data_IF_053673105945
#
_entry.id   IF_053673105945
#
_cell.length_a   1.000
_cell.length_b   1.000
_cell.length_c   1.000
_cell.angle_alpha   90.00
_cell.angle_beta   90.00
_cell.angle_gamma   90.00
#
_symmetry.space_group_name_H-M   'P 1'
#
loop_
_entity.id
_entity.type
_entity.pdbx_description
1 polymer ?
#
# COMPACT_ATOMS: atom_id res chain seq x y z
N UNK A 1 -4.07 25.06 20.22
CA UNK A 1 -4.18 24.32 20.80
C UNK A 1 -5.31 23.89 21.70
N UNK A 2 -6.39 23.76 21.71
CA UNK A 2 -7.56 23.65 22.43
C UNK A 2 -6.71 22.54 24.28
N UNK A 3 -6.79 23.06 25.26
CA UNK A 3 -6.65 22.83 26.56
C UNK A 3 -6.84 21.30 26.74
N UNK A 4 -8.22 20.69 26.07
CA UNK A 4 -8.41 19.40 25.90
C UNK A 4 -7.65 18.37 25.30
N UNK A 5 -7.59 18.84 23.69
CA UNK A 5 -6.15 17.65 22.85
C UNK A 5 -5.31 17.88 23.76
N UNK A 6 -4.91 19.12 24.57
CA UNK A 6 -3.42 19.15 25.00
C UNK A 6 -3.11 17.60 26.49
N UNK A 7 -4.70 17.57 26.96
CA UNK A 7 -4.52 16.68 28.21
C UNK A 7 -4.69 15.18 27.25
N UNK A 8 -5.31 14.46 26.41
CA UNK A 8 -5.56 13.94 25.78
C UNK A 8 -4.09 13.14 25.15
N UNK A 9 -3.21 14.24 24.68
CA UNK A 9 -1.99 13.81 24.44
C UNK A 9 -0.93 13.78 25.30
N UNK A 10 -0.93 14.24 25.99
CA UNK A 10 -0.38 14.04 27.53
C UNK A 10 -0.18 12.66 28.13
N UNK A 11 -1.84 12.25 28.03
CA UNK A 11 -2.13 11.05 28.91
C UNK A 11 -1.39 9.72 27.98
N UNK A 12 -1.38 9.52 26.87
CA UNK A 12 -1.33 8.52 26.05
C UNK A 12 0.12 8.93 25.43
N UNK A 13 0.83 9.90 25.50
CA UNK A 13 2.07 9.94 24.69
C UNK A 13 3.53 9.04 25.40
N UNK A 14 2.93 8.67 26.25
CA UNK A 14 3.95 7.07 26.81
C UNK A 14 4.12 5.85 25.91
N UNK A 15 2.92 6.23 25.59
CA UNK A 15 2.33 4.75 24.64
C UNK A 15 2.51 4.78 23.18
N UNK A 16 2.97 6.02 22.40
CA UNK A 16 2.90 6.24 20.92
C UNK A 16 3.85 6.61 20.54
N UNK A 17 4.69 6.29 19.31
CA UNK A 17 6.38 6.90 18.82
C UNK A 17 5.71 8.19 17.78
N UNK A 18 4.22 8.18 17.31
CA UNK A 18 3.59 9.51 17.10
C UNK A 18 2.28 9.64 16.82
N UNK A 19 1.83 11.10 17.50
CA UNK A 19 0.11 10.95 17.42
C UNK A 19 0.01 11.89 16.60
N UNK A 20 -1.21 11.84 15.84
CA UNK A 20 -1.76 13.17 14.98
C UNK A 20 -3.19 13.08 15.49
N UNK A 21 -3.32 14.57 16.23
CA UNK A 21 -4.61 15.36 16.50
C UNK A 21 -4.82 15.26 14.93
N UNK A 22 -6.40 15.43 14.75
CA UNK A 22 -7.41 15.92 13.77
C UNK A 22 -8.13 16.78 14.47
N UNK A 23 -8.62 17.85 14.33
CA UNK A 23 -9.97 18.45 14.38
C UNK A 23 -10.42 19.06 13.45
N UNK A 24 -11.63 18.43 12.97
CA UNK A 24 -12.78 19.01 12.41
C UNK A 24 -13.12 20.48 12.65
N UNK A 25 -12.89 21.30 11.54
CA UNK A 25 -14.44 22.43 12.02
C UNK A 25 -15.73 22.00 12.60
N UNK A 26 -16.02 22.95 13.23
CA UNK A 26 -17.49 22.87 13.64
C UNK A 26 -18.33 22.50 12.32
N UNK A 27 -18.45 23.45 11.46
CA UNK A 27 -19.12 22.83 10.65
C UNK A 27 -19.45 21.77 9.69
N UNK A 28 -18.26 21.07 10.00
CA UNK A 28 -18.10 19.75 9.06
C UNK A 28 -18.23 18.72 10.11
N UNK A 29 -18.32 19.28 11.21
CA UNK A 29 -19.23 17.96 12.21
C UNK A 29 -21.11 18.51 11.96
N UNK A 30 -21.34 19.51 11.88
CA UNK A 30 -22.56 19.70 11.45
C UNK A 30 -23.05 19.42 10.59
N UNK A 31 -22.58 18.87 9.41
CA UNK A 31 -22.81 18.37 8.45
C UNK A 31 -22.92 17.02 7.78
N UNK A 32 -21.56 16.55 8.77
CA UNK A 32 -21.20 14.92 8.66
C UNK A 32 -22.05 14.10 9.96
N UNK A 33 -22.05 14.67 11.05
CA UNK A 33 -22.19 14.04 11.74
C UNK A 33 -21.81 12.68 12.58
N UNK A 34 -21.32 13.22 14.03
CA UNK A 34 -20.67 12.04 14.79
C UNK A 34 -20.11 10.45 14.69
N UNK A 35 -21.66 10.23 14.31
CA UNK A 35 -21.77 8.66 13.73
C UNK A 35 -20.92 8.31 12.38
N UNK A 36 -20.83 10.00 11.21
CA UNK A 36 -20.54 9.05 9.94
C UNK A 36 -18.34 8.88 9.97
N UNK A 37 -17.94 9.76 11.28
CA UNK A 37 -16.54 9.43 11.21
C UNK A 37 -16.46 8.13 12.34
N UNK A 38 -17.26 7.45 13.04
CA UNK A 38 -17.07 6.22 13.30
C UNK A 38 -17.50 4.92 12.01
N UNK A 39 -18.58 5.16 11.35
CA UNK A 39 -18.70 4.78 10.16
C UNK A 39 -17.26 4.71 9.26
N UNK A 40 -16.85 5.55 9.19
CA UNK A 40 -15.69 5.86 8.21
C UNK A 40 -15.01 5.23 8.72
N UNK A 41 -14.17 5.54 9.68
CA UNK A 41 -12.74 4.93 10.78
C UNK A 41 -13.61 2.93 10.43
N UNK A 42 -14.96 2.77 10.86
CA UNK A 42 -14.82 1.25 10.74
C UNK A 42 -14.48 0.75 9.32
N UNK A 43 -15.24 1.47 8.11
CA UNK A 43 -14.83 1.14 6.64
C UNK A 43 -13.64 1.13 5.81
N UNK A 44 -12.61 2.37 7.26
CA UNK A 44 -11.23 2.19 6.30
C UNK A 44 -10.50 0.68 6.80
N UNK A 45 -10.84 0.46 7.87
CA UNK A 45 -10.19 -0.54 9.12
C UNK A 45 -10.99 -1.85 8.78
N UNK A 46 -12.11 -1.82 7.94
CA UNK A 46 -12.72 -3.11 8.18
C UNK A 46 -11.74 -4.60 7.56
N UNK A 47 -10.78 -3.68 6.59
CA UNK A 47 -10.17 -4.69 6.13
C UNK A 47 -8.71 -4.62 7.06
N UNK A 48 -8.25 -5.74 7.80
CA UNK A 48 -6.88 -5.52 8.35
C UNK A 48 -5.68 -5.61 7.47
N UNK A 49 -5.97 -5.99 5.82
CA UNK A 49 -4.54 -5.96 5.40
C UNK A 49 -4.35 -4.34 5.17
N UNK A 50 -4.82 -3.67 5.35
CA UNK A 50 -4.53 -2.07 4.92
C UNK A 50 -3.08 -1.28 5.48
N UNK A 51 -2.63 -2.27 6.70
CA UNK A 51 -1.50 -1.98 7.30
C UNK A 51 -0.27 -3.30 6.32
N UNK A 52 -0.49 -4.18 6.15
CA UNK A 52 0.45 -5.44 5.50
C UNK A 52 1.27 -4.76 4.64
N UNK A 53 1.44 -4.01 3.95
CA UNK A 53 2.40 -2.92 3.30
C UNK A 53 2.68 -1.81 3.83
N UNK A 54 2.26 -1.45 5.23
CA UNK A 54 3.33 0.14 5.82
C UNK A 54 4.03 -0.69 6.74
N UNK A 55 4.94 0.28 5.89
CA UNK A 55 6.91 -0.29 6.52
C UNK A 55 6.68 0.15 8.23
N UNK A 56 6.86 -0.71 9.37
CA UNK A 56 7.07 -0.30 10.76
C UNK A 56 6.28 0.07 11.30
N UNK A 57 4.86 -0.69 10.84
CA UNK A 57 3.60 -0.91 11.52
C UNK A 57 2.46 -1.83 11.35
N UNK A 58 2.90 -2.49 12.98
CA UNK A 58 2.16 -4.02 13.26
C UNK A 58 1.02 -4.14 13.47
N UNK A 59 0.83 -3.10 13.68
CA UNK A 59 -0.80 -2.37 14.68
C UNK A 59 -1.17 -1.31 14.66
N UNK A 60 -2.56 -1.16 14.19
CA UNK A 60 -3.35 0.09 13.97
C UNK A 60 -4.54 0.11 15.11
N UNK A 61 -4.42 0.61 16.17
CA UNK A 61 -5.73 0.77 17.21
C UNK A 61 -6.99 1.64 16.99
N UNK A 62 -7.90 1.57 16.87
CA UNK A 62 -9.07 2.94 16.64
C UNK A 62 -9.56 2.92 17.79
N UNK A 63 -9.74 3.88 18.49
CA UNK A 63 -10.27 4.37 19.66
C UNK A 63 -11.25 5.37 19.38
N UNK A 64 -12.55 5.34 19.66
CA UNK A 64 -13.50 6.39 19.44
C UNK A 64 -14.24 6.54 20.51
N UNK A 65 -14.25 7.72 21.04
CA UNK A 65 -15.23 8.10 22.61
C UNK A 65 -14.54 7.48 23.81
N UNK A 66 -12.98 6.67 23.97
CA UNK A 66 -12.59 6.33 25.07
C UNK A 66 -12.56 4.89 24.66
N UNK A 67 -13.34 4.10 23.91
CA UNK A 67 -13.67 2.69 23.26
C UNK A 67 -12.60 2.66 22.40
N UNK A 68 -12.37 0.96 22.33
CA UNK A 68 -11.81 0.48 21.52
C UNK A 68 -12.55 -0.03 20.47
N UNK A 69 -12.89 0.25 18.85
CA UNK A 69 -13.81 0.03 18.00
C UNK A 69 -13.36 -0.64 17.12
N UNK A 70 -11.52 -0.63 17.06
CA UNK A 70 -11.18 -1.82 16.22
C UNK A 70 -9.68 -2.45 16.32
N UNK A 71 -8.82 -3.32 16.22
CA UNK A 71 -7.44 -3.36 16.13
C UNK A 71 -7.61 -4.23 14.93
N UNK A 72 -6.23 -3.46 13.58
CA UNK A 72 -5.99 -4.13 12.79
C UNK A 72 -4.38 -4.68 13.28
N UNK A 73 -4.37 -5.93 12.96
CA UNK A 73 -2.90 -6.37 13.48
C UNK A 73 -2.14 -7.32 12.11
N UNK A 74 -1.02 -7.43 11.82
CA UNK A 74 -0.36 -7.72 11.09
C UNK A 74 0.04 -8.81 11.51
N UNK A 75 -0.82 -10.27 10.48
CA UNK A 75 -0.52 -11.91 11.19
C UNK A 75 0.26 -12.50 10.49
N UNK A 76 1.82 -12.46 10.73
CA UNK A 76 2.75 -12.88 9.98
C UNK A 76 2.17 -15.12 9.69
N UNK A 77 1.81 -15.81 10.68
CA UNK A 77 1.41 -16.56 10.45
C UNK A 77 0.19 -17.12 9.74
N UNK A 78 -0.37 -15.90 9.27
CA UNK A 78 -1.55 -15.95 7.84
C UNK A 78 -0.96 -15.64 6.28
N UNK A 79 0.05 -14.83 6.59
CA UNK A 79 0.23 -13.98 5.45
C UNK A 79 1.72 -13.89 5.52
N UNK A 80 2.31 -14.25 4.13
CA UNK A 80 3.35 -14.32 3.32
C UNK A 80 3.49 -12.99 2.94
N UNK A 81 4.97 -12.35 3.47
CA UNK A 81 5.10 -10.76 2.40
C UNK A 81 6.39 -10.70 1.96
N UNK A 82 6.88 -10.80 1.17
CA UNK A 82 8.25 -10.76 0.97
C UNK A 82 8.42 -8.80 -0.02
N UNK A 83 9.14 -8.33 0.51
CA UNK A 83 9.51 -6.66 -0.06
C UNK A 83 11.38 -6.82 -0.80
N UNK A 84 11.16 -6.25 -1.92
CA UNK A 84 12.05 -6.31 -2.66
C UNK A 84 12.35 -5.08 -3.22
N UNK A 85 13.59 -4.33 -3.00
CA UNK A 85 14.37 -3.48 -3.69
C UNK A 85 14.66 -3.39 -5.01
N UNK A 86 14.80 -2.62 -5.89
CA UNK A 86 15.36 -2.65 -6.76
C UNK A 86 15.98 -1.19 -7.41
N UNK A 87 16.83 -1.11 -7.82
CA UNK A 87 17.80 0.12 -8.17
C UNK A 87 16.88 0.95 -9.72
N UNK A 88 17.15 1.88 -9.76
CA UNK A 88 16.35 2.74 -11.11
C UNK A 88 17.42 2.96 -11.77
N UNK A 89 17.39 1.98 -12.85
CA UNK A 89 18.45 2.88 -14.48
C UNK A 89 19.12 4.36 -13.97
N UNK A 90 19.75 4.83 -14.60
CA UNK A 90 20.35 6.38 -14.42
C UNK A 90 19.47 6.97 -15.76
N UNK A 91 18.95 6.35 -16.83
CA UNK A 91 18.43 7.19 -17.77
C UNK A 91 16.86 7.37 -17.53
N UNK A 92 16.59 6.47 -16.70
CA UNK A 92 14.79 6.33 -16.26
C UNK A 92 15.03 7.62 -15.00
N UNK A 93 15.85 7.10 -14.22
CA UNK A 93 15.82 8.86 -12.72
C UNK A 93 16.42 10.29 -14.03
N UNK A 94 17.06 9.94 -15.26
CA UNK A 94 17.23 11.48 -15.70
C UNK A 94 15.92 11.66 -16.17
N UNK A 95 15.20 10.69 -16.82
CA UNK A 95 14.28 11.24 -17.40
C UNK A 95 12.57 11.35 -16.53
N UNK A 96 12.86 11.39 -15.19
CA UNK A 96 11.96 11.18 -14.01
C UNK A 96 12.04 13.08 -13.58
N UNK A 97 13.38 12.68 -13.27
CA UNK A 97 14.11 14.13 -12.64
C UNK A 97 13.58 15.77 -13.91
N UNK A 98 13.76 15.38 -15.30
CA UNK A 98 13.91 16.29 -15.92
C UNK A 98 11.84 16.90 -16.14
N UNK A 99 11.17 15.28 -16.28
CA UNK A 99 10.03 15.44 -16.05
C UNK A 99 9.11 16.10 -15.14
N UNK A 100 9.90 15.62 -13.68
CA UNK A 100 9.29 17.00 -12.75
C UNK A 100 9.68 18.54 -12.71
N UNK A 101 10.99 18.39 -13.48
CA UNK A 101 11.56 19.70 -13.63
C UNK A 101 10.65 21.03 -14.54
N UNK A 102 9.79 20.15 -15.41
CA UNK A 102 8.98 20.85 -16.14
C UNK A 102 7.92 21.78 -15.56
N UNK A 103 7.58 21.56 -13.87
CA UNK A 103 6.77 21.69 -13.12
C UNK A 103 5.36 21.52 -14.18
N UNK A 104 4.95 20.82 -15.04
CA UNK A 104 3.65 19.99 -15.61
C UNK A 104 3.24 18.87 -15.48
N UNK A 105 4.29 18.15 -14.65
CA UNK A 105 4.03 16.87 -14.61
C UNK A 105 3.51 15.99 -13.62
N UNK A 106 2.48 14.95 -13.67
CA UNK A 106 1.76 14.52 -12.95
C UNK A 106 2.48 13.99 -12.04
N UNK A 107 4.00 13.49 -11.98
CA UNK A 107 4.91 13.03 -11.17
C UNK A 107 4.42 13.63 -9.91
N UNK A 108 4.72 13.03 -8.81
CA UNK A 108 4.83 14.33 -7.18
C UNK A 108 6.17 14.34 -7.14
N UNK A 109 6.67 15.51 -6.67
CA UNK A 109 8.09 16.26 -6.91
C UNK A 109 8.80 14.81 -5.84
N UNK A 110 8.15 14.65 -4.92
CA UNK A 110 8.74 13.38 -4.00
C UNK A 110 9.43 12.08 -4.54
N UNK A 111 9.64 11.87 -6.26
CA UNK A 111 9.94 10.89 -6.86
C UNK A 111 11.13 11.66 -7.41
N UNK A 112 11.27 13.14 -7.08
CA UNK A 112 12.94 13.66 -7.67
C UNK A 112 14.17 13.06 -6.97
N UNK A 113 14.72 12.48 -7.75
CA UNK A 113 16.36 11.75 -7.09
C UNK A 113 15.49 10.11 -6.78
N UNK A 114 14.67 9.79 -7.61
CA UNK A 114 13.76 8.18 -7.21
C UNK A 114 14.94 7.38 -8.15
N UNK A 115 15.74 6.94 -6.80
CA UNK A 115 17.06 6.01 -6.82
C UNK A 115 17.17 4.71 -7.07
N UNK A 116 15.65 4.24 -6.36
CA UNK A 116 15.22 2.98 -6.06
C UNK A 116 13.72 3.19 -5.94
N UNK A 117 13.08 1.67 -6.25
CA UNK A 117 11.78 1.17 -6.38
C UNK A 117 11.44 -0.19 -5.49
N UNK A 118 10.22 0.37 -4.53
CA UNK A 118 10.01 -0.96 -4.00
C UNK A 118 9.13 -2.06 -4.23
N UNK A 119 8.93 -3.18 -4.48
CA UNK A 119 7.57 -3.90 -4.67
C UNK A 119 7.64 -4.91 -4.08
N UNK A 120 6.39 -5.48 -3.15
CA UNK A 120 5.89 -6.12 -2.35
C UNK A 120 4.70 -6.66 -2.94
N UNK A 121 5.13 -8.43 -2.21
CA UNK A 121 4.24 -9.44 -2.98
C UNK A 121 3.59 -9.91 -1.17
N UNK A 122 2.11 -10.00 -1.43
CA UNK A 122 1.33 -10.78 -0.02
C UNK A 122 0.94 -11.92 -0.19
N UNK A 123 0.48 -13.09 0.13
CA UNK A 123 -0.71 -14.33 -0.44
C UNK A 123 -0.51 -14.77 1.14
N UNK A 124 -1.78 -15.56 1.09
CA UNK A 124 -2.39 -15.65 2.55
C UNK A 124 -1.63 -17.62 2.15
N UNK A 125 -1.62 -17.79 3.50
CA UNK A 125 -1.28 -19.01 3.55
C UNK A 125 -1.67 -19.77 4.94
N UNK A 126 -1.73 -20.80 4.60
CA UNK A 126 -2.66 -22.32 6.26
C UNK A 126 -1.71 -23.75 6.12
N UNK A 127 -0.67 -23.40 6.77
CA UNK A 127 0.08 -24.17 7.30
C UNK A 127 1.39 -24.35 5.67
N UNK A 128 1.67 -25.33 5.20
CA UNK A 128 2.20 -25.54 4.06
C UNK A 128 1.21 -24.81 2.71
N UNK A 129 0.18 -24.73 2.68
CA UNK A 129 -0.33 -24.49 1.63
C UNK A 129 -1.03 -22.66 1.22
N UNK A 130 -0.83 -22.67 0.14
CA UNK A 130 -0.46 -21.02 -0.28
C UNK A 130 -2.50 -21.12 -0.47
N UNK A 131 -2.40 -19.76 -0.20
CA UNK A 131 -4.39 -19.44 -0.74
C UNK A 131 -4.14 -18.28 -1.46
N UNK A 132 -5.02 -18.52 -2.81
CA UNK A 132 -4.98 -17.59 -3.69
C UNK A 132 -6.31 -16.58 -3.11
N UNK A 133 -6.16 -15.41 -3.61
CA UNK A 133 -6.96 -14.60 -3.34
C UNK A 133 -7.84 -14.17 -4.55
N UNK A 134 -9.18 -14.56 -4.34
CA UNK A 134 -9.96 -14.05 -5.42
C UNK A 134 -9.98 -12.25 -5.17
N UNK A 135 -10.23 -11.36 -6.70
CA UNK A 135 -10.31 -10.12 -6.65
C UNK A 135 -9.14 -9.12 -5.78
N UNK A 136 -7.72 -9.69 -5.87
CA UNK A 136 -6.83 -9.39 -5.47
C UNK A 136 -6.50 -7.62 -6.02
N UNK A 137 -6.15 -6.69 -4.96
CA UNK A 137 -6.06 -5.46 -5.81
C UNK A 137 -4.45 -4.95 -5.55
N UNK A 138 -3.96 -3.46 -5.89
CA UNK A 138 -2.64 -3.11 -5.80
C UNK A 138 -2.89 -2.30 -4.53
N UNK A 139 -1.73 -2.17 -4.37
CA UNK A 139 -1.17 -1.02 -3.55
C UNK A 139 -0.07 -0.04 -3.73
N UNK A 140 -0.53 1.21 -3.77
CA UNK A 140 0.32 2.22 -3.71
C UNK A 140 0.83 2.72 -2.14
N UNK A 141 1.27 2.05 -1.38
CA UNK A 141 0.87 1.98 0.45
C UNK A 141 -0.04 1.61 0.83
N UNK A 142 -1.32 2.30 0.35
CA UNK A 142 -2.62 1.96 0.64
C UNK A 142 -3.42 1.15 -0.69
N UNK A 143 -4.30 0.78 0.27
CA UNK A 143 -4.87 0.07 -0.46
C UNK A 143 -5.24 0.78 -1.97
N UNK A 144 -5.20 0.74 -3.14
CA UNK A 144 -6.47 0.87 -4.52
C UNK A 144 -7.80 0.12 -4.39
N UNK A 145 -8.58 0.37 -5.50
CA UNK A 145 -9.58 -0.68 -5.83
C UNK A 145 -9.25 -1.29 -7.13
N UNK A 146 -7.88 -1.20 -7.72
CA UNK A 146 -7.34 -1.83 -8.82
C UNK A 146 -7.38 -3.10 -8.72
N UNK A 147 -7.66 -3.82 -9.47
CA UNK A 147 -7.58 -5.20 -9.59
C UNK A 147 -6.39 -5.20 -10.54
N UNK A 148 -5.61 -6.40 -10.76
CA UNK A 148 -4.36 -6.33 -11.69
C UNK A 148 -4.21 -7.66 -12.18
N UNK A 149 -5.27 -8.79 -11.62
CA UNK A 149 -5.59 -10.01 -12.47
C UNK A 149 -4.93 -11.28 -11.61
N UNK A 150 -3.97 -10.85 -11.25
CA UNK A 150 -3.13 -12.16 -10.09
C UNK A 150 -3.89 -12.57 -8.99
N UNK A 151 -3.70 -13.70 -8.55
CA UNK A 151 -4.34 -14.08 -7.46
C UNK A 151 -3.60 -13.42 -5.84
N UNK A 152 -2.96 -12.33 -5.74
CA UNK A 152 -2.07 -12.09 -4.57
C UNK A 152 -2.29 -10.99 -4.65
N UNK A 153 -1.78 -9.68 -3.22
CA UNK A 153 -1.53 -8.87 -3.31
C UNK A 153 -0.26 -8.16 -3.98
N UNK A 154 -0.23 -7.01 -4.65
CA UNK A 154 1.61 -6.41 -4.80
C UNK A 154 0.75 -5.38 -4.30
N UNK A 155 2.59 -4.30 -4.22
CA UNK A 155 2.28 -3.44 -3.36
C UNK A 155 3.73 -2.83 -4.54
N UNK A 156 3.44 -1.18 -5.04
CA UNK A 156 4.43 -0.35 -5.60
C UNK A 156 4.58 0.62 -5.61
N UNK A 157 5.60 0.98 -5.69
CA UNK A 157 5.42 3.19 -5.79
C UNK A 157 5.18 3.98 -6.74
N UNK A 158 3.93 2.63 -7.09
CA UNK A 158 3.52 3.44 -8.68
C UNK A 158 2.47 4.63 -8.15
N UNK A 159 1.73 5.23 -9.27
CA UNK A 159 0.74 6.48 -8.71
C UNK A 159 -0.41 6.29 -9.17
N UNK A 160 -1.15 6.12 -7.78
CA UNK A 160 -2.79 5.62 -7.80
C UNK A 160 -3.30 7.29 -8.56
N UNK A 161 -4.37 7.19 -8.63
CA UNK A 161 -5.71 8.20 -9.19
C UNK A 161 -6.16 8.82 -8.28
N UNK A 162 -6.28 9.98 -8.16
CA UNK A 162 -6.13 10.78 -6.94
C UNK A 162 -7.66 10.67 -5.87
N UNK A 163 -8.70 9.72 -6.42
CA UNK A 163 -9.84 8.68 -5.88
C UNK A 163 -9.48 7.49 -5.70
N UNK A 164 -7.92 7.08 -5.57
CA UNK A 164 -7.34 5.56 -5.66
C UNK A 164 -8.30 4.61 -5.72
N UNK A 165 -9.07 5.15 -7.50
CA UNK A 165 -10.29 3.97 -7.67
C UNK A 165 -9.38 2.78 -8.90
N UNK A 166 -8.26 3.45 -9.18
CA UNK A 166 -7.36 2.52 -10.43
C UNK A 166 -6.17 3.38 -9.96
N UNK A 167 -5.01 3.28 -10.97
CA UNK A 167 -3.70 3.64 -11.39
C UNK A 167 -3.85 4.46 -12.54
N UNK A 168 -3.17 5.55 -12.38
CA UNK A 168 -2.54 6.49 -13.36
C UNK A 168 -2.13 5.78 -14.35
N UNK A 169 -3.04 5.94 -15.64
CA UNK A 169 -2.38 5.58 -16.68
C UNK A 169 -1.57 6.45 -17.92
N UNK A 170 -1.88 7.28 -17.86
CA UNK A 170 -1.14 8.76 -18.38
C UNK A 170 -0.53 9.64 -17.53
N UNK A 171 0.87 8.70 -17.44
CA UNK A 171 1.96 9.43 -16.34
C UNK A 171 3.22 9.13 -17.35
N UNK A 172 2.97 10.04 -18.23
CA UNK A 172 3.98 10.23 -19.79
C UNK A 172 5.28 10.87 -18.74
N UNK A 173 6.83 10.45 -19.08
CA UNK A 173 7.52 11.09 -19.12
C UNK A 173 8.21 12.22 -20.16
N UNK A 174 9.06 13.23 -20.04
CA UNK A 174 9.56 13.66 -20.68
C UNK A 174 9.67 13.78 -22.34
N UNK A 175 9.87 12.40 -22.48
CA UNK A 175 10.12 11.68 -23.88
C UNK A 175 8.88 11.55 -24.70
N UNK A 176 7.30 11.52 -23.67
CA UNK A 176 6.36 11.80 -24.38
C UNK A 176 6.39 9.98 -25.07
N UNK A 177 6.95 8.75 -24.53
CA UNK A 177 6.82 7.51 -25.33
C UNK A 177 6.75 6.80 -23.84
N UNK A 178 8.03 7.09 -22.75
CA UNK A 178 7.79 6.33 -21.21
C UNK A 178 6.88 6.83 -20.84
N UNK A 179 6.29 5.56 -20.29
CA UNK A 179 4.97 6.27 -19.02
C UNK A 179 5.88 5.00 -17.53
N UNK A 180 5.52 6.11 -16.44
CA UNK A 180 6.21 6.05 -15.51
C UNK A 180 5.63 4.52 -14.81
N UNK A 181 4.30 4.45 -14.96
CA UNK A 181 3.89 3.45 -14.02
C UNK A 181 3.79 2.12 -14.69
N UNK A 182 4.37 2.37 -15.96
CA UNK A 182 4.37 0.72 -16.77
C UNK A 182 5.61 0.36 -16.70
N UNK A 183 6.61 1.07 -16.55
CA UNK A 183 8.16 1.01 -15.88
C UNK A 183 7.98 0.29 -14.87
N UNK A 184 7.63 0.92 -13.98
CA UNK A 184 7.27 0.16 -12.36
C UNK A 184 6.24 -1.35 -12.26
N UNK A 185 5.51 -1.51 -13.25
CA UNK A 185 5.33 -2.36 -14.08
C UNK A 185 5.70 -3.74 -14.57
N UNK A 186 6.99 -3.21 -15.23
CA UNK A 186 7.64 -4.34 -16.04
C UNK A 186 8.61 -4.56 -14.63
N UNK A 187 9.35 -3.77 -13.85
CA UNK A 187 10.17 -4.42 -12.63
C UNK A 187 9.13 -4.88 -11.68
N UNK A 188 8.07 -4.41 -11.54
CA UNK A 188 7.26 -5.71 -10.58
C UNK A 188 6.98 -6.86 -11.06
N UNK A 189 6.60 -7.19 -12.43
CA UNK A 189 6.66 -8.32 -13.35
C UNK A 189 8.21 -9.11 -13.04
N UNK A 190 9.25 -8.75 -13.32
CA UNK A 190 10.22 -9.66 -13.08
C UNK A 190 10.73 -9.76 -11.58
N UNK A 191 10.38 -9.18 -10.88
CA UNK A 191 10.45 -9.24 -9.11
C UNK A 191 9.67 -10.45 -9.08
N UNK A 192 7.85 -10.57 -9.42
CA UNK A 192 7.47 -12.02 -8.96
C UNK A 192 8.11 -12.89 -9.25
N UNK A 193 8.74 -13.04 -10.92
CA UNK A 193 9.26 -14.75 -11.24
C UNK A 193 10.74 -14.56 -9.96
N UNK A 194 11.21 -14.00 -8.97
CA UNK A 194 12.16 -13.64 -7.92
C UNK A 194 11.66 -14.60 -6.84
N UNK A 195 10.37 -13.87 -6.81
CA UNK A 195 9.97 -14.51 -5.52
C UNK A 195 8.78 -15.50 -6.01
N UNK A 196 8.07 -15.80 -6.77
CA UNK A 196 7.83 -17.81 -7.45
C UNK A 196 9.25 -18.47 -6.76
N UNK A 197 10.16 -17.93 -7.13
CA UNK A 197 11.60 -19.18 -7.59
C UNK A 197 11.83 -18.90 -6.18
N UNK A 198 11.61 -18.06 -5.55
CA UNK A 198 12.28 -17.84 -3.82
C UNK A 198 10.72 -19.03 -2.94
N UNK A 199 10.14 -18.78 -3.48
CA UNK A 199 8.55 -20.02 -2.49
C UNK A 199 8.56 -21.25 -2.77
N UNK A 200 9.08 -21.54 -4.17
CA UNK A 200 9.64 -22.59 -4.96
C UNK A 200 10.70 -23.64 -4.31
N UNK A 201 12.16 -22.81 -4.25
CA UNK A 201 12.97 -23.07 -3.48
C UNK A 201 13.27 -23.54 -1.70
N UNK A 202 11.80 -23.03 -1.06
CA UNK A 202 12.32 -22.61 0.32
C UNK A 202 12.07 -24.38 1.30
N UNK A 203 10.97 -25.04 -0.12
CA UNK A 203 10.81 -26.18 0.24
C UNK A 203 9.96 -26.15 1.65
N UNK A 204 9.49 -25.11 1.72
CA UNK A 204 8.24 -24.45 2.63
C UNK A 204 6.44 -24.93 2.20
N UNK A 205 6.32 -24.84 1.28
CA UNK A 205 5.34 -24.82 0.19
C UNK A 205 4.79 -25.85 -0.26
N UNK A 206 3.64 -26.42 -0.49
CA UNK A 206 3.03 -27.62 -1.63
C UNK A 206 3.44 -26.88 -2.86
N UNK A 207 4.39 -27.60 -3.95
CA UNK A 207 4.40 -27.03 -5.29
C UNK A 207 3.06 -26.96 -5.54
N UNK A 208 1.89 -27.60 -5.72
CA UNK A 208 0.80 -27.20 -6.72
C UNK A 208 0.05 -25.80 -6.00
N UNK A 209 0.14 -25.48 -4.68
CA UNK A 209 -0.31 -24.43 -4.50
C UNK A 209 0.64 -22.66 -4.61
N UNK A 210 1.88 -23.33 -5.03
CA UNK A 210 2.94 -22.00 -5.32
C UNK A 210 2.61 -21.98 -6.78
N UNK A 211 1.97 -22.90 -7.48
CA UNK A 211 1.78 -22.13 -8.75
C UNK A 211 -0.03 -21.82 -9.17
N UNK A 212 -0.21 -21.73 -8.03
CA UNK A 212 -1.84 -21.39 -7.66
C UNK A 212 -1.22 -19.44 -7.99
N UNK A 213 -0.53 -19.03 -7.69
CA UNK A 213 -0.13 -17.70 -7.66
C UNK A 213 -0.26 -17.35 -9.66
N UNK A 214 -0.03 -17.90 -9.97
CA UNK A 214 0.32 -18.08 -11.99
C UNK A 214 -1.27 -17.54 -12.07
N UNK A 215 -1.75 -16.24 -12.61
CA UNK A 215 -3.25 -16.33 -13.27
C UNK A 215 -3.19 -17.52 -14.24
N UNK A 216 -4.36 -17.55 -14.40
CA UNK A 216 -4.53 -18.71 -15.80
C UNK A 216 -4.94 -17.37 -16.99
N UNK A 217 -4.25 -17.74 -18.17
CA UNK A 217 -5.12 -16.88 -18.92
C UNK A 217 -5.68 -17.77 -19.75
N UNK A 218 -7.06 -17.86 -19.64
CA UNK A 218 -8.05 -18.05 -20.61
C UNK A 218 -8.46 -17.39 -21.65
#
# INVERSE_FOLDING_TARGET
VAPEVNNAFNSSSKKFRVQIALRPDDNHLLHIGKNCYENLFKEVFADSNIILFIPNINSVKVVIGGKEVRICQRNNNEWIVNDYEKDIDYELQSLINKTIDTGRSRIPEKYKNFDATRVSFACKHEGAIIKPIEDAILYCYLPTKASWGFPFLMNSDMIPKGDRNDIETEVLLQDEETNFNEELTAIAGNRFFYWLLELLTSHKYELGSVFSLIPNFD
#
